data_IF_345886615692
#
_entry.id   IF_345886615692
#
_cell.length_a   1.000
_cell.length_b   1.000
_cell.length_c   1.000
_cell.angle_alpha   90.00
_cell.angle_beta   90.00
_cell.angle_gamma   90.00
#
_symmetry.space_group_name_H-M   'P 1'
#
loop_
_entity.id
_entity.type
_entity.pdbx_description
1 polymer ?
#
# COMPACT_ATOMS: atom_id res chain seq x y z
N UNK A 1 -10.19 -12.93 13.11
CA UNK A 1 -10.22 -13.07 11.91
C UNK A 1 -11.19 -13.73 11.00
N UNK A 2 -11.70 -14.10 10.07
CA UNK A 2 -12.40 -14.90 9.05
C UNK A 2 -11.20 -15.93 8.34
N UNK A 3 -9.97 -15.08 7.52
CA UNK A 3 -9.16 -15.83 6.96
C UNK A 3 -8.42 -16.91 7.94
N UNK A 4 -7.60 -18.14 7.39
CA UNK A 4 -6.69 -18.71 7.60
C UNK A 4 -5.50 -18.15 7.94
N UNK A 5 -4.54 -18.79 8.79
CA UNK A 5 -2.97 -17.80 8.57
C UNK A 5 -2.38 -18.00 7.23
N UNK A 6 -2.71 -18.62 6.26
CA UNK A 6 -2.02 -18.83 5.07
C UNK A 6 -2.55 -17.43 4.25
N UNK A 7 -3.57 -17.43 4.42
CA UNK A 7 -4.28 -16.32 3.64
C UNK A 7 -4.76 -15.12 3.97
N UNK A 8 -4.38 -14.95 5.62
CA UNK A 8 -4.54 -13.61 5.86
C UNK A 8 -3.55 -12.38 5.16
N UNK A 9 -4.44 -11.90 5.05
CA UNK A 9 -3.74 -10.34 4.18
C UNK A 9 -2.37 -9.94 4.27
N UNK A 10 -2.76 -9.90 6.00
CA UNK A 10 -1.17 -8.79 6.46
C UNK A 10 -0.13 -9.68 6.40
N UNK A 11 0.83 -8.59 6.60
CA UNK A 11 2.54 -8.95 6.44
C UNK A 11 3.10 -10.02 7.14
N UNK A 12 3.84 -11.00 7.12
CA UNK A 12 4.50 -12.08 7.79
C UNK A 12 4.98 -11.14 8.81
N UNK A 13 5.64 -9.86 8.98
CA UNK A 13 6.69 -9.23 9.89
C UNK A 13 5.34 -8.64 10.85
N UNK A 14 4.04 -7.94 10.41
CA UNK A 14 3.64 -7.91 11.33
C UNK A 14 2.66 -8.90 11.98
N UNK A 15 2.32 -9.84 11.62
CA UNK A 15 1.86 -11.66 12.21
C UNK A 15 3.03 -11.42 13.22
N UNK A 16 4.38 -11.47 12.75
CA UNK A 16 5.01 -12.06 13.71
C UNK A 16 5.11 -11.17 15.19
N UNK A 17 5.24 -10.15 14.75
CA UNK A 17 5.39 -8.70 15.50
C UNK A 17 4.28 -8.41 16.90
N UNK A 18 2.90 -8.78 16.25
CA UNK A 18 2.08 -9.38 17.05
C UNK A 18 1.88 -10.50 18.45
N UNK A 19 2.41 -11.31 17.42
CA UNK A 19 2.39 -12.38 18.54
C UNK A 19 3.64 -12.28 19.33
N UNK A 20 4.86 -11.78 19.40
CA UNK A 20 6.41 -11.46 19.83
C UNK A 20 5.37 -10.20 21.02
N UNK A 21 4.51 -9.56 21.09
CA UNK A 21 3.90 -8.63 21.58
C UNK A 21 2.55 -9.36 22.44
N UNK A 22 2.49 -10.68 22.20
CA UNK A 22 1.58 -11.26 23.46
C UNK A 22 0.14 -11.35 22.85
N UNK A 23 -0.10 -10.86 21.36
CA UNK A 23 -1.41 -10.92 20.72
C UNK A 23 -1.43 -11.99 20.32
N UNK A 24 -3.03 -12.72 20.35
CA UNK A 24 -3.15 -13.65 20.13
C UNK A 24 -4.18 -13.62 19.20
N UNK A 25 -3.95 -14.34 17.90
CA UNK A 25 -4.35 -14.64 17.06
C UNK A 25 -5.32 -15.54 16.58
N UNK A 26 -6.28 -15.66 16.39
CA UNK A 26 -7.61 -16.59 16.17
C UNK A 26 -8.23 -16.63 14.41
N UNK A 27 -7.48 -17.63 13.34
CA UNK A 27 -7.86 -17.39 12.01
C UNK A 27 -9.00 -17.96 12.47
N UNK A 28 -9.62 -18.37 11.04
CA UNK A 28 -10.72 -18.68 10.64
C UNK A 28 -12.12 -18.22 12.01
N UNK A 29 -12.57 -17.38 12.13
CA UNK A 29 -13.46 -17.32 13.20
C UNK A 29 -14.20 -15.67 12.60
N UNK A 30 -15.59 -15.71 12.63
CA UNK A 30 -16.41 -14.12 12.48
C UNK A 30 -17.04 -14.29 13.64
N UNK A 31 -17.44 -12.81 13.76
CA UNK A 31 -18.26 -12.09 14.78
C UNK A 31 -19.52 -13.10 14.77
N UNK A 32 -20.29 -13.07 15.86
CA UNK A 32 -21.56 -14.08 16.03
C UNK A 32 -22.24 -12.36 16.78
N UNK A 33 -21.71 -12.24 18.05
CA UNK A 33 -22.56 -11.68 19.25
C UNK A 33 -21.64 -10.78 19.96
N UNK A 34 -21.66 -9.72 20.40
CA UNK A 34 -21.73 -9.49 21.79
C UNK A 34 -22.06 -9.41 22.68
N UNK A 35 -21.46 -10.60 24.21
CA UNK A 35 -22.11 -10.63 25.12
C UNK A 35 -21.78 -9.11 26.11
N UNK A 36 -22.70 -8.92 26.38
CA UNK A 36 -23.43 -7.79 27.72
C UNK A 36 -23.64 -8.52 29.15
N UNK A 37 -23.37 -7.46 30.04
CA UNK A 37 -24.03 -7.82 31.52
C UNK A 37 -25.50 -7.31 31.65
N UNK A 38 -25.80 -7.06 32.94
CA UNK A 38 -27.37 -6.84 33.14
C UNK A 38 -27.01 -5.44 33.26
N UNK A 39 -26.06 -4.76 33.13
CA UNK A 39 -25.62 -3.01 33.30
C UNK A 39 -25.24 -3.12 31.54
N UNK A 40 -25.40 -3.36 30.81
CA UNK A 40 -24.77 -3.26 29.65
C UNK A 40 -23.00 -3.09 29.07
N UNK A 41 -22.45 -3.75 30.47
CA UNK A 41 -21.25 -3.40 30.06
C UNK A 41 -20.75 -4.70 29.30
N UNK A 42 -19.54 -4.75 28.35
CA UNK A 42 -19.21 -5.54 27.58
C UNK A 42 -18.60 -6.64 28.15
N UNK A 43 -18.83 -8.18 28.23
CA UNK A 43 -18.16 -9.33 29.25
C UNK A 43 -17.56 -10.02 28.18
N UNK A 44 -17.64 -10.64 26.88
CA UNK A 44 -17.02 -11.02 25.63
C UNK A 44 -17.63 -10.72 24.44
N UNK A 45 -17.22 -11.52 23.62
CA UNK A 45 -17.48 -11.82 22.14
C UNK A 45 -17.79 -13.25 21.97
N UNK A 46 -18.92 -13.70 20.54
CA UNK A 46 -19.15 -14.95 20.66
C UNK A 46 -18.72 -14.89 19.16
N UNK A 47 -17.51 -15.84 19.16
CA UNK A 47 -17.56 -15.84 17.70
C UNK A 47 -18.01 -17.52 16.87
N UNK A 48 -18.77 -17.23 15.51
CA UNK A 48 -18.38 -18.95 14.89
C UNK A 48 -17.33 -19.22 14.04
N UNK A 49 -17.36 -20.28 13.45
CA UNK A 49 -16.19 -20.97 12.99
C UNK A 49 -16.93 -20.80 11.33
N UNK A 50 -15.43 -20.04 10.43
CA UNK A 50 -15.84 -19.67 9.01
C UNK A 50 -14.68 -20.77 8.37
N UNK A 51 -15.64 -21.28 7.65
CA UNK A 51 -15.44 -22.40 6.81
C UNK A 51 -14.43 -22.01 5.29
N UNK A 52 -15.30 -20.81 4.96
CA UNK A 52 -14.95 -20.46 3.67
C UNK A 52 -14.94 -18.92 4.06
N UNK A 53 -13.97 -18.15 3.21
CA UNK A 53 -14.20 -16.44 3.08
C UNK A 53 -14.91 -16.21 1.86
N UNK A 54 -14.11 -16.56 0.57
CA UNK A 54 -14.72 -16.15 -0.60
C UNK A 54 -15.37 -17.71 -1.52
N UNK A 55 -16.39 -17.59 -2.04
CA UNK A 55 -17.25 -18.39 -2.85
C UNK A 55 -16.15 -19.09 -4.12
N UNK A 56 -16.91 -20.00 -5.05
CA UNK A 56 -16.18 -20.62 -5.96
C UNK A 56 -15.48 -19.64 -6.91
N UNK A 57 -16.31 -18.23 -7.47
CA UNK A 57 -15.81 -17.30 -8.20
C UNK A 57 -14.80 -16.16 -7.54
N UNK A 58 -14.45 -16.70 -7.07
CA UNK A 58 -13.32 -15.74 -5.48
C UNK A 58 -14.01 -14.57 -5.00
N UNK A 59 -15.73 -14.48 -5.25
CA UNK A 59 -16.36 -13.19 -4.16
C UNK A 59 -16.13 -13.55 -2.55
N UNK A 60 -15.93 -12.05 -2.32
CA UNK A 60 -16.43 -12.61 -0.62
C UNK A 60 -17.82 -12.92 -0.51
N UNK A 61 -18.02 -13.98 0.08
CA UNK A 61 -19.17 -14.79 0.66
C UNK A 61 -18.94 -15.48 1.47
N UNK A 62 -18.50 -15.24 2.67
CA UNK A 62 -17.75 -16.13 3.99
C UNK A 62 -18.59 -16.95 4.11
N UNK A 63 -18.49 -18.42 4.28
CA UNK A 63 -19.31 -19.24 4.83
C UNK A 63 -19.18 -19.56 6.25
N UNK A 64 -20.11 -20.57 6.89
CA UNK A 64 -19.80 -20.28 8.28
C UNK A 64 -20.29 -21.93 8.93
N UNK A 65 -19.90 -22.06 9.98
CA UNK A 65 -20.33 -23.41 10.76
C UNK A 65 -21.17 -22.66 12.21
N UNK A 66 -22.49 -22.83 12.02
CA UNK A 66 -23.24 -21.98 13.15
C UNK A 66 -23.16 -22.81 14.75
N UNK A 67 -22.90 -24.16 14.37
CA UNK A 67 -22.78 -24.95 15.51
C UNK A 67 -21.17 -24.85 16.54
N UNK A 68 -20.34 -24.74 15.34
CA UNK A 68 -18.79 -24.52 16.31
C UNK A 68 -18.96 -23.24 16.45
N UNK A 69 -18.66 -22.76 17.80
CA UNK A 69 -18.78 -21.55 18.46
C UNK A 69 -17.52 -21.63 19.18
N UNK A 70 -16.98 -20.32 19.53
CA UNK A 70 -15.63 -19.97 20.69
C UNK A 70 -16.31 -18.49 21.57
N UNK A 71 -16.57 -18.26 22.59
CA UNK A 71 -16.32 -17.61 23.05
C UNK A 71 -15.40 -17.10 23.66
N UNK A 72 -15.06 -15.58 23.52
CA UNK A 72 -13.84 -14.71 24.54
C UNK A 72 -14.23 -13.91 25.52
N UNK A 73 -13.73 -14.11 26.74
CA UNK A 73 -14.17 -12.84 27.89
C UNK A 73 -13.40 -11.76 27.34
N UNK A 74 -13.81 -10.88 27.33
CA UNK A 74 -13.22 -9.35 27.23
C UNK A 74 -14.41 -8.27 27.85
N UNK A 75 -13.89 -7.17 27.96
CA UNK A 75 -14.28 -6.15 28.59
C UNK A 75 -14.60 -4.85 27.25
N UNK A 76 -13.71 -5.08 26.22
CA UNK A 76 -14.08 -4.22 25.04
C UNK A 76 -13.48 -4.52 23.65
N UNK A 77 -14.52 -4.75 22.68
CA UNK A 77 -14.25 -5.38 21.63
C UNK A 77 -14.25 -4.07 20.48
N UNK A 78 -13.56 -4.11 19.37
CA UNK A 78 -13.00 -3.44 18.53
C UNK A 78 -13.17 -3.90 16.98
N UNK A 79 -14.00 -3.46 16.54
CA UNK A 79 -14.27 -4.42 14.92
C UNK A 79 -13.44 -3.25 13.93
N UNK A 80 -12.99 -4.17 13.07
CA UNK A 80 -11.96 -3.27 12.21
C UNK A 80 -11.95 -4.31 10.79
N UNK A 81 -13.15 -4.93 10.30
CA UNK A 81 -13.69 -5.61 9.59
C UNK A 81 -13.77 -4.78 7.99
N UNK A 82 -12.78 -3.86 7.60
CA UNK A 82 -12.98 -3.19 6.69
C UNK A 82 -13.56 -2.14 6.34
N UNK A 83 -13.44 -1.43 5.37
CA UNK A 83 -13.72 0.07 4.89
C UNK A 83 -14.69 -0.06 3.70
N UNK A 84 -15.85 1.01 3.39
CA UNK A 84 -16.43 1.64 2.28
C UNK A 84 -16.67 2.68 1.83
N UNK A 85 -16.48 2.74 0.79
CA UNK A 85 -16.44 4.34 0.57
C UNK A 85 -17.70 5.09 0.44
N UNK A 86 -18.23 6.49 1.26
CA UNK A 86 -19.52 6.71 1.69
C UNK A 86 -19.69 8.72 1.19
N UNK A 87 -19.64 8.55 0.06
CA UNK A 87 -19.64 9.72 -1.10
C UNK A 87 -20.86 11.01 -0.29
N UNK A 88 -21.86 10.53 0.51
CA UNK A 88 -23.13 11.27 1.00
C UNK A 88 -23.79 12.18 -0.16
N UNK A 89 -23.66 13.81 0.11
CA UNK A 89 -24.41 14.11 -1.20
C UNK A 89 -22.89 15.08 -1.86
N UNK A 90 -22.04 14.47 -1.99
CA UNK A 90 -21.19 15.19 -2.70
C UNK A 90 -20.85 15.17 -4.21
N UNK A 91 -21.40 14.01 -4.90
CA UNK A 91 -21.64 13.95 -5.91
C UNK A 91 -22.83 14.10 -6.19
N UNK A 92 -24.08 14.44 -5.56
CA UNK A 92 -25.28 14.60 -6.19
C UNK A 92 -25.31 15.30 -6.75
N UNK A 93 -26.04 15.38 -7.88
CA UNK A 93 -26.09 16.10 -9.73
C UNK A 93 -25.24 16.12 -10.53
N UNK A 94 -23.54 15.17 -10.13
CA UNK A 94 -22.62 15.10 -11.04
C UNK A 94 -22.88 13.91 -12.08
N UNK A 95 -22.18 13.87 -13.25
CA UNK A 95 -22.13 13.08 -13.94
C UNK A 95 -20.69 11.76 -13.59
N UNK A 96 -20.60 11.68 -12.52
CA UNK A 96 -19.13 10.83 -11.96
C UNK A 96 -20.29 9.59 -11.54
N UNK A 97 -19.57 8.64 -12.63
CA UNK A 97 -20.10 7.26 -12.37
C UNK A 97 -19.29 6.39 -11.22
N UNK A 98 -20.18 5.36 -10.74
CA UNK A 98 -19.80 5.05 -9.61
C UNK A 98 -19.26 3.20 -10.25
N UNK A 99 -17.93 2.38 -10.13
CA UNK A 99 -17.94 1.28 -10.34
C UNK A 99 -17.84 0.11 -9.21
N UNK A 100 -17.70 -1.09 -8.82
CA UNK A 100 -17.44 -1.76 -8.33
C UNK A 100 -17.02 -1.43 -6.99
N UNK A 101 -17.51 -1.71 -5.47
CA UNK A 101 -17.45 -1.29 -4.16
C UNK A 101 -17.46 0.52 -4.05
N UNK A 102 -18.46 1.25 -4.98
CA UNK A 102 -18.99 2.36 -5.01
C UNK A 102 -17.61 3.54 -4.94
N UNK A 103 -16.25 2.75 -6.24
CA UNK A 103 -15.82 3.38 -6.58
C UNK A 103 -15.93 4.09 -7.37
N UNK A 104 -15.02 5.82 -7.94
CA UNK A 104 -15.26 6.42 -8.51
C UNK A 104 -14.88 6.38 -10.31
N UNK A 105 -15.10 6.07 -11.21
CA UNK A 105 -15.03 5.41 -12.88
C UNK A 105 -14.11 7.07 -13.01
N UNK A 106 -13.34 6.48 -13.50
CA UNK A 106 -12.13 7.72 -14.32
C UNK A 106 -11.54 6.93 -15.01
N UNK A 107 -10.83 8.42 -16.15
CA UNK A 107 -9.24 7.92 -16.90
C UNK A 107 -8.44 7.60 -16.73
N UNK A 108 -7.57 6.40 -16.28
CA UNK A 108 -6.57 5.69 -15.79
C UNK A 108 -4.99 6.40 -16.45
N UNK A 109 -5.30 7.37 -17.14
CA UNK A 109 -3.61 8.54 -17.49
C UNK A 109 -4.38 9.66 -16.70
N UNK A 110 -5.15 9.77 -17.02
CA UNK A 110 -5.33 11.87 -16.67
C UNK A 110 -6.11 11.63 -14.78
N UNK A 111 -7.13 10.75 -14.67
CA UNK A 111 -7.56 10.71 -13.46
C UNK A 111 -9.01 11.29 -13.21
N UNK A 112 -9.37 12.19 -14.85
CA UNK A 112 -10.39 12.66 -14.79
C UNK A 112 -11.92 11.81 -14.77
N UNK A 113 -12.54 11.65 -14.01
CA UNK A 113 -14.15 11.17 -13.96
C UNK A 113 -15.00 11.68 -15.21
N UNK A 114 -16.03 11.27 -15.99
CA UNK A 114 -17.08 11.80 -16.87
C UNK A 114 -17.84 13.15 -16.46
N UNK A 115 -17.52 13.41 -15.52
CA UNK A 115 -17.63 15.44 -15.05
C UNK A 115 -16.00 15.45 -15.49
N UNK A 116 -16.12 16.93 -16.47
CA UNK A 116 -14.88 17.18 -16.81
C UNK A 116 -13.83 17.74 -15.66
N UNK A 117 -14.60 18.39 -14.64
CA UNK A 117 -13.78 19.42 -13.98
C UNK A 117 -13.52 18.53 -12.57
N UNK A 118 -14.15 17.20 -12.02
CA UNK A 118 -13.72 16.43 -11.64
C UNK A 118 -12.86 15.08 -11.86
N UNK A 119 -11.87 15.43 -10.81
CA UNK A 119 -10.75 13.97 -11.14
C UNK A 119 -10.81 13.26 -9.35
N UNK A 120 -10.59 12.28 -9.11
CA UNK A 120 -10.44 11.25 -8.12
C UNK A 120 -9.01 10.39 -8.59
N UNK A 121 -8.72 10.06 -7.45
CA UNK A 121 -6.89 9.34 -7.34
C UNK A 121 -7.65 8.49 -5.80
N UNK A 122 -6.36 7.71 -5.55
CA UNK A 122 -6.68 7.08 -4.18
C UNK A 122 -7.35 5.55 -3.89
N UNK A 123 -7.79 5.77 -2.54
CA UNK A 123 -8.52 4.45 -2.41
C UNK A 123 -10.02 4.23 -3.13
N UNK A 124 -10.41 5.49 -3.06
CA UNK A 124 -11.77 6.65 -4.15
C UNK A 124 -11.93 5.70 -5.64
N UNK A 125 -10.72 5.71 -5.88
CA UNK A 125 -10.64 5.69 -7.16
C UNK A 125 -10.35 3.71 -7.45
N UNK A 126 -8.80 2.86 -7.19
CA UNK A 126 -8.27 2.15 -7.04
C UNK A 126 -8.61 1.04 -6.23
N UNK A 127 -9.24 1.24 -4.87
CA UNK A 127 -9.93 0.55 -4.04
C UNK A 127 -8.33 1.19 -3.10
N UNK A 128 -8.84 -0.09 -1.34
CA UNK A 128 -7.76 0.35 -0.48
C UNK A 128 -6.70 -0.05 -1.30
N UNK A 129 -5.21 0.39 -1.18
CA UNK A 129 -3.67 0.51 -1.49
C UNK A 129 -2.61 0.94 -0.38
N UNK A 130 -1.32 1.40 -0.60
CA UNK A 130 -0.75 1.82 0.46
C UNK A 130 -0.84 3.76 -0.16
N UNK A 131 -0.54 4.33 1.17
CA UNK A 131 -0.16 5.62 0.96
C UNK A 131 0.58 6.28 -0.25
N UNK A 132 1.47 5.39 -0.90
CA UNK A 132 2.45 5.88 -1.53
C UNK A 132 1.85 5.33 -3.05
N UNK A 133 0.51 4.49 -3.47
CA UNK A 133 0.01 4.96 -4.42
C UNK A 133 -1.12 5.97 -4.68
N UNK A 134 -1.86 6.58 -3.14
CA UNK A 134 -2.24 7.48 -3.00
C UNK A 134 -1.39 9.06 -3.39
N UNK A 135 -0.50 9.01 -2.93
CA UNK A 135 0.46 9.69 -3.45
C UNK A 135 1.18 9.98 -4.56
N UNK A 136 0.94 8.61 -5.59
CA UNK A 136 1.59 9.00 -6.78
C UNK A 136 0.56 9.31 -7.57
N UNK A 137 -0.79 9.05 -7.29
CA UNK A 137 -2.23 9.08 -8.23
C UNK A 137 -2.72 10.79 -7.86
N UNK A 138 -2.05 11.54 -6.70
CA UNK A 138 -2.16 12.69 -6.13
C UNK A 138 -1.70 13.62 -7.31
N UNK A 139 0.28 13.62 -7.34
CA UNK A 139 0.76 13.68 -8.25
C UNK A 139 0.27 13.93 -9.76
N UNK A 140 -0.20 12.89 -10.20
CA UNK A 140 -0.64 12.79 -11.70
C UNK A 140 -2.26 13.28 -11.67
N UNK A 141 -2.74 13.34 -11.00
CA UNK A 141 -4.49 14.06 -11.10
C UNK A 141 -3.77 15.87 -10.80
N UNK A 142 -2.70 15.88 -9.99
CA UNK A 142 -2.72 17.60 -9.86
C UNK A 142 -1.93 18.08 -11.09
N UNK A 143 -1.23 17.56 -11.78
CA UNK A 143 -0.84 17.54 -13.61
C UNK A 143 -1.87 17.83 -14.42
N UNK A 144 -3.22 17.04 -14.31
CA UNK A 144 -4.10 17.10 -14.84
C UNK A 144 -4.84 18.38 -14.76
N UNK A 145 -5.37 18.45 -13.37
CA UNK A 145 -5.82 19.95 -12.39
C UNK A 145 -5.32 20.48 -13.36
N UNK A 146 -3.87 20.99 -13.48
CA UNK A 146 -3.16 22.06 -13.92
C UNK A 146 -3.25 22.15 -15.50
N UNK A 147 -3.20 21.34 -16.09
CA UNK A 147 -3.44 21.48 -17.78
C UNK A 147 -4.64 21.45 -17.90
N UNK A 148 -6.01 21.20 -17.38
CA UNK A 148 -7.18 21.15 -17.47
C UNK A 148 -7.51 22.94 -17.52
N UNK A 149 -6.85 23.89 -16.46
CA UNK A 149 -7.38 24.81 -15.78
C UNK A 149 -6.53 25.60 -17.16
N UNK A 150 -5.51 25.28 -17.91
CA UNK A 150 -4.71 26.37 -18.82
C UNK A 150 -5.55 25.90 -20.39
N UNK A 151 -5.76 26.96 -20.80
CA UNK A 151 -6.03 27.31 -22.22
C UNK A 151 -5.16 26.49 -23.51
N UNK A 152 -6.27 25.51 -24.05
CA UNK A 152 -5.82 24.40 -25.01
C UNK A 152 -4.65 23.69 -24.89
N UNK A 153 -4.55 23.40 -23.29
CA UNK A 153 -3.61 22.06 -22.89
C UNK A 153 -3.93 20.84 -22.85
N UNK A 154 -2.98 19.81 -23.62
CA UNK A 154 -3.62 18.56 -23.55
C UNK A 154 -3.73 17.42 -22.25
N UNK A 155 -4.53 17.03 -22.16
CA UNK A 155 -4.47 16.25 -20.49
C UNK A 155 -3.24 15.06 -20.99
N UNK A 156 -3.39 14.58 -21.86
CA UNK A 156 -2.78 13.66 -22.26
C UNK A 156 -0.76 13.38 -22.99
N UNK A 157 -0.91 14.20 -23.77
CA UNK A 157 0.75 14.99 -24.43
C UNK A 157 1.66 14.74 -23.06
N UNK A 158 2.64 13.79 -23.65
CA UNK A 158 4.09 13.94 -22.32
C UNK A 158 3.70 13.37 -21.54
N UNK A 159 2.60 12.73 -20.78
CA UNK A 159 2.42 11.83 -19.87
C UNK A 159 3.02 10.46 -19.68
N UNK A 160 3.46 9.78 -18.57
CA UNK A 160 4.16 8.45 -18.77
C UNK A 160 2.90 7.44 -18.85
N UNK A 161 2.83 6.96 -20.44
CA UNK A 161 2.47 5.20 -20.68
C UNK A 161 2.93 4.22 -20.43
N UNK A 162 4.22 4.27 -19.56
CA UNK A 162 4.93 3.13 -19.85
C UNK A 162 4.17 2.07 -18.35
N UNK A 163 3.96 1.06 -19.22
CA UNK A 163 3.51 -0.30 -17.94
C UNK A 163 4.96 -0.71 -17.99
N UNK A 164 4.25 -1.20 -16.22
CA UNK A 164 5.04 -2.11 -15.37
C UNK A 164 5.43 -3.51 -15.76
N UNK A 165 6.35 -3.91 -15.75
CA UNK A 165 6.01 -5.81 -15.86
C UNK A 165 6.40 -5.75 -14.27
N UNK A 166 5.60 -6.66 -13.97
CA UNK A 166 6.05 -7.45 -12.84
C UNK A 166 7.28 -8.53 -13.42
N UNK A 167 8.53 -8.76 -12.72
CA UNK A 167 9.59 -9.68 -12.41
C UNK A 167 9.14 -10.52 -12.31
N UNK A 168 9.61 -11.88 -13.01
CA UNK A 168 9.98 -13.45 -12.24
C UNK A 168 11.05 -13.60 -11.81
N UNK A 169 10.78 -13.32 -10.05
CA UNK A 169 11.91 -13.33 -9.27
C UNK A 169 12.28 -14.56 -9.26
N UNK A 170 11.92 -15.66 -9.75
CA UNK A 170 12.66 -17.04 -9.52
C UNK A 170 13.52 -17.07 -10.79
N UNK A 171 13.22 -16.38 -11.59
CA UNK A 171 14.27 -16.54 -13.07
C UNK A 171 14.58 -15.98 -13.37
N UNK A 172 15.67 -14.70 -11.94
CA UNK A 172 16.56 -13.91 -12.03
C UNK A 172 18.05 -14.45 -11.54
N UNK A 173 18.98 -14.17 -12.70
CA UNK A 173 20.15 -14.66 -12.89
C UNK A 173 21.36 -13.73 -12.00
N UNK A 174 21.83 -14.19 -10.75
CA UNK A 174 22.37 -12.96 -9.35
C UNK A 174 23.73 -13.61 -9.81
N UNK A 175 24.38 -14.47 -10.50
CA UNK A 175 25.75 -15.09 -10.28
C UNK A 175 26.53 -13.81 -10.48
N UNK A 176 26.46 -12.64 -10.98
CA UNK A 176 27.59 -11.55 -10.75
C UNK A 176 27.24 -10.95 -9.64
N UNK A 177 26.45 -10.89 -8.90
CA UNK A 177 25.63 -9.87 -7.97
C UNK A 177 26.61 -10.83 -6.36
N UNK A 178 27.05 -10.06 -5.34
CA UNK A 178 27.08 -10.07 -4.13
C UNK A 178 25.52 -11.35 -3.36
N UNK A 179 26.00 -12.43 -3.38
CA UNK A 179 25.05 -13.45 -2.49
C UNK A 179 25.01 -13.46 -1.55
N UNK A 180 25.43 -12.48 -0.43
CA UNK A 180 25.68 -12.13 1.18
C UNK A 180 23.74 -12.15 1.94
N UNK A 181 23.79 -12.35 2.45
CA UNK A 181 22.49 -12.57 3.48
C UNK A 181 22.35 -11.24 4.07
N UNK A 182 20.69 -10.47 3.78
CA UNK A 182 20.04 -9.66 3.51
C UNK A 182 20.55 -9.15 5.35
N UNK A 183 20.85 -7.92 5.32
CA UNK A 183 20.60 -7.42 6.87
C UNK A 183 19.72 -6.98 7.83
N UNK A 184 18.87 -7.29 8.77
CA UNK A 184 18.34 -7.10 10.10
C UNK A 184 17.90 -6.11 10.66
N UNK A 185 17.10 -5.07 10.18
CA UNK A 185 18.03 -3.98 12.07
C UNK A 185 17.86 -4.50 13.13
N UNK A 186 18.69 -4.23 14.09
CA UNK A 186 18.35 -4.52 15.61
C UNK A 186 17.01 -3.79 16.19
N UNK A 187 17.00 -4.84 17.41
CA UNK A 187 15.63 -4.01 18.63
C UNK A 187 16.21 -3.50 19.43
N UNK A 188 15.61 -2.34 19.80
CA UNK A 188 16.07 -1.99 21.77
C UNK A 188 14.84 -2.72 22.35
N UNK A 189 15.40 -3.70 22.80
CA UNK A 189 14.24 -4.63 23.83
C UNK A 189 14.49 -3.41 25.25
N UNK A 190 14.94 -2.49 25.77
CA UNK A 190 14.60 -1.59 26.41
C UNK A 190 13.11 -1.05 26.22
N UNK A 191 12.90 -0.92 24.95
CA UNK A 191 10.99 -0.50 24.88
C UNK A 191 10.25 -1.60 25.36
N UNK A 192 9.21 -1.39 26.08
CA UNK A 192 8.15 -2.68 26.21
C UNK A 192 7.24 -1.82 25.54
N UNK A 193 7.35 -2.72 24.26
CA UNK A 193 5.98 -2.40 23.10
C UNK A 193 4.54 -2.39 23.63
N UNK A 194 4.49 -3.37 24.65
CA UNK A 194 3.04 -3.30 25.01
C UNK A 194 2.45 -2.19 25.60
N UNK A 195 3.70 -0.89 26.05
CA UNK A 195 2.89 0.21 26.77
C UNK A 195 3.52 1.60 26.33
N UNK A 196 4.36 1.28 25.15
CA UNK A 196 4.65 2.72 24.32
C UNK A 196 4.55 2.31 23.12
N UNK A 197 4.36 3.81 22.31
CA UNK A 197 3.62 3.82 20.80
C UNK A 197 5.59 4.56 20.16
N UNK A 198 6.56 4.24 21.30
CA UNK A 198 8.05 3.89 20.92
C UNK A 198 8.27 3.09 19.98
N UNK A 199 9.17 3.30 18.59
CA UNK A 199 9.58 2.59 17.42
C UNK A 199 10.72 1.86 18.62
N UNK A 200 10.68 0.38 18.27
CA UNK A 200 11.92 -0.35 18.91
C UNK A 200 12.69 -0.59 17.78
N UNK A 201 12.36 -0.61 16.93
CA UNK A 201 13.03 -1.17 15.33
C UNK A 201 14.18 -0.10 14.74
N UNK A 202 15.62 -0.12 15.20
CA UNK A 202 16.81 0.10 15.06
C UNK A 202 17.02 1.10 13.77
N UNK A 203 17.66 1.36 13.22
CA UNK A 203 18.23 1.75 12.18
C UNK A 203 19.70 0.78 12.02
N UNK A 204 19.62 0.57 10.56
CA UNK A 204 21.00 0.22 10.23
C UNK A 204 22.11 0.73 11.17
N UNK A 205 23.11 -0.06 11.53
CA UNK A 205 24.68 0.28 11.15
C UNK A 205 25.39 0.67 10.40
N UNK A 206 26.22 1.48 9.84
CA UNK A 206 27.16 1.65 8.67
C UNK A 206 27.80 0.83 8.71
N UNK A 207 28.17 -0.48 9.10
CA UNK A 207 28.87 -1.86 8.48
C UNK A 207 26.96 -2.43 8.00
N UNK A 208 26.16 -2.39 8.37
CA UNK A 208 24.84 -2.98 7.40
C UNK A 208 24.52 -2.23 6.40
N UNK A 209 24.66 -1.20 6.44
CA UNK A 209 24.53 0.12 5.17
C UNK A 209 25.33 -0.51 4.29
N UNK A 210 27.29 -0.62 4.47
CA UNK A 210 28.15 -0.93 3.84
C UNK A 210 27.56 -2.55 3.06
N UNK A 211 27.02 -3.41 3.92
CA UNK A 211 26.80 -5.00 3.23
C UNK A 211 25.12 -4.80 2.48
N UNK A 212 24.48 -4.04 2.39
CA UNK A 212 23.11 -3.94 2.33
C UNK A 212 23.53 -3.00 0.42
N UNK A 213 24.21 -1.94 0.58
CA UNK A 213 24.57 -1.74 -0.56
C UNK A 213 25.22 -2.45 -1.88
N UNK A 214 26.32 -2.97 -1.15
CA UNK A 214 27.11 -4.02 -1.65
C UNK A 214 26.57 -5.17 -2.62
N UNK A 215 25.10 -5.24 -1.88
CA UNK A 215 24.58 -6.14 -2.46
C UNK A 215 23.29 -5.42 -3.30
N UNK A 216 23.04 -4.28 -3.43
CA UNK A 216 22.11 -3.06 -4.26
C UNK A 216 22.03 -3.68 -6.19
N UNK A 217 21.09 -4.21 -6.51
CA UNK A 217 20.89 -4.19 -7.68
C UNK A 217 20.67 -2.85 -8.71
N UNK A 218 20.31 -1.57 -8.01
CA UNK A 218 20.22 -0.59 -8.66
C UNK A 218 19.26 -0.29 -9.74
N UNK A 219 18.32 -1.22 -9.27
CA UNK A 219 17.43 -1.30 -10.10
C UNK A 219 16.54 -0.21 -10.67
N UNK A 220 16.23 1.09 -9.20
CA UNK A 220 15.70 2.36 -9.47
C UNK A 220 16.68 3.95 -9.86
N UNK A 221 18.16 3.32 -9.88
CA UNK A 221 18.97 4.08 -10.09
C UNK A 221 18.32 5.17 -11.80
N UNK A 222 18.69 6.05 -11.51
CA UNK A 222 19.11 6.76 -13.05
C UNK A 222 20.29 6.51 -13.57
N UNK A 223 20.04 6.46 -14.88
CA UNK A 223 21.30 6.11 -16.27
C UNK A 223 20.75 7.37 -17.35
N UNK A 224 22.05 7.88 -17.31
CA UNK A 224 21.81 8.51 -18.41
C UNK A 224 22.22 8.09 -19.44
N UNK A 225 21.59 7.95 -21.01
CA UNK A 225 21.85 7.19 -22.02
C UNK A 225 22.46 8.39 -22.98
N UNK A 226 23.89 7.88 -22.80
CA UNK A 226 24.89 9.05 -23.78
C UNK A 226 24.57 9.19 -25.17
N UNK A 227 24.17 8.36 -25.57
CA UNK A 227 24.27 8.27 -27.73
C UNK A 227 22.44 9.11 -27.47
N UNK A 228 21.86 9.42 -26.55
CA UNK A 228 20.62 10.09 -26.74
C UNK A 228 20.86 11.63 -26.02
N UNK A 229 21.78 11.61 -24.61
CA UNK A 229 22.03 12.97 -24.25
C UNK A 229 22.39 14.36 -24.98
N UNK A 230 21.62 15.37 -25.43
CA UNK A 230 22.41 16.17 -25.83
C UNK A 230 22.98 17.02 -25.28
N UNK A 231 23.36 16.93 -23.80
CA UNK A 231 24.19 17.68 -23.11
C UNK A 231 23.04 19.46 -22.94
N UNK A 232 21.59 18.93 -22.91
CA UNK A 232 21.01 20.79 -22.84
C UNK A 232 20.87 21.16 -21.53
N UNK A 233 21.32 20.53 -20.34
CA UNK A 233 21.51 20.55 -19.00
C UNK A 233 19.93 20.91 -18.18
N UNK A 234 18.90 20.65 -19.07
CA UNK A 234 17.44 20.19 -17.80
C UNK A 234 17.83 18.91 -16.44
N UNK A 235 18.13 17.94 -16.97
CA UNK A 235 18.39 17.07 -15.86
C UNK A 235 19.23 18.23 -14.18
N UNK A 236 20.05 19.08 -14.73
CA UNK A 236 20.80 19.77 -13.30
C UNK A 236 20.05 20.41 -13.36
N UNK A 237 19.00 21.24 -13.76
CA UNK A 237 18.26 22.24 -13.38
C UNK A 237 16.78 21.53 -12.51
N UNK A 238 16.76 20.31 -12.65
CA UNK A 238 15.43 19.73 -12.43
C UNK A 238 15.63 18.92 -10.83
N UNK A 239 17.19 19.04 -10.55
CA UNK A 239 17.95 17.60 -9.26
C UNK A 239 17.52 19.06 -8.08
N UNK A 240 16.90 18.55 -7.23
CA UNK A 240 16.76 19.59 -5.98
C UNK A 240 18.37 19.38 -5.41
N UNK A 241 18.40 18.32 -5.39
CA UNK A 241 19.75 17.63 -5.07
C UNK A 241 21.28 18.25 -5.41
N UNK A 242 21.29 19.08 -6.40
CA UNK A 242 22.29 18.55 -7.17
C UNK A 242 23.38 17.70 -7.69
N UNK A 243 22.44 16.77 -7.41
CA UNK A 243 23.32 15.13 -7.72
C UNK A 243 23.45 15.15 -9.30
N UNK A 244 23.14 15.65 -10.37
CA UNK A 244 23.54 15.68 -11.67
C UNK A 244 24.08 16.62 -11.93
N UNK A 245 25.33 16.75 -13.04
CA UNK A 245 26.52 17.49 -13.48
C UNK A 245 26.23 16.91 -14.99
N UNK A 246 27.01 18.32 -15.59
CA UNK A 246 27.64 18.26 -17.34
C UNK A 246 28.89 18.33 -16.64
N UNK A 247 29.19 17.56 -17.60
CA UNK A 247 31.33 17.44 -17.33
C UNK A 247 31.48 17.59 -19.07
N UNK A 248 32.46 18.04 -19.53
CA UNK A 248 32.48 18.29 -20.80
C UNK A 248 34.00 17.56 -20.93
N UNK A 249 34.15 16.19 -21.76
CA UNK A 249 35.30 15.60 -21.51
C UNK A 249 36.46 16.11 -22.62
N UNK A 250 35.98 16.74 -23.53
CA UNK A 250 36.20 17.39 -24.88
C UNK A 250 36.73 18.76 -24.99
N UNK A 251 37.63 19.32 -25.33
CA UNK A 251 37.60 20.63 -25.63
C UNK A 251 37.00 21.00 -26.67
N UNK A 252 35.92 22.10 -26.08
CA UNK A 252 35.81 23.05 -27.77
C UNK A 252 36.07 23.83 -28.57
#
# INVERSE_FOLDING_TARGET
CLETRETMPASAEEIKEAEEEGILINPGWGPKEVLVDENGEVRGIVLKKCLSVKDADGRFNPQYDEDELLTVECKHVFFSVGQSIIWGDLLKGSKVELGRGNGAVADALTYQTAEADIFVGGDVYTGPKFAIDAIAAGKEGAISIHRFVQPNASLTIGRNRNEFIELDKDDIKVESYDNSSRQIPGHNDAIDKKRSFRDAKLIFTEEQVKAETARCLGCGASVVDENKCIGCGICTTKCEFDAIRLHRDLPG
#
